data_IF_606889219198
#
_entry.id   IF_606889219198
#
_cell.length_a   1.000
_cell.length_b   1.000
_cell.length_c   1.000
_cell.angle_alpha   90.00
_cell.angle_beta   90.00
_cell.angle_gamma   90.00
#
_symmetry.space_group_name_H-M   'P 1'
#
loop_
_entity.id
_entity.type
_entity.pdbx_description
1 polymer ?
#
# COMPACT_ATOMS: atom_id res chain seq x y z
N UNK A 1 13.49 -28.71 -5.31
CA UNK A 1 13.74 -29.27 -4.56
C UNK A 1 13.10 -28.66 -2.50
N UNK A 2 12.54 -29.31 -2.01
CA UNK A 2 12.44 -29.21 -0.57
C UNK A 2 13.14 -28.59 0.12
N UNK A 3 13.26 -27.40 0.25
CA UNK A 3 13.89 -26.71 0.82
C UNK A 3 13.38 -26.37 2.56
N UNK A 4 14.02 -27.18 3.61
CA UNK A 4 13.66 -27.16 4.85
C UNK A 4 13.75 -25.58 5.90
N UNK A 5 13.87 -24.60 4.98
CA UNK A 5 14.04 -23.16 5.33
C UNK A 5 12.72 -23.13 6.57
N UNK A 6 13.10 -22.74 7.78
CA UNK A 6 11.94 -22.40 8.38
C UNK A 6 11.58 -21.08 9.21
N UNK A 7 12.09 -20.10 7.99
CA UNK A 7 12.32 -18.51 8.27
C UNK A 7 12.83 -17.97 6.82
N UNK A 8 12.87 -17.03 6.40
CA UNK A 8 13.32 -15.99 5.56
C UNK A 8 13.27 -13.97 6.31
N UNK A 9 14.83 -14.31 5.82
CA UNK A 9 14.98 -12.65 5.98
C UNK A 9 15.60 -11.85 4.72
N UNK A 10 14.81 -11.28 4.52
CA UNK A 10 14.73 -10.39 3.07
C UNK A 10 15.80 -8.98 3.96
N UNK A 11 16.81 -8.35 3.68
CA UNK A 11 17.22 -6.86 3.28
C UNK A 11 17.01 -5.93 2.43
N UNK A 12 16.28 -5.31 2.50
CA UNK A 12 15.66 -4.50 1.36
C UNK A 12 16.62 -2.85 1.90
N UNK A 13 16.03 -1.96 1.17
CA UNK A 13 16.05 -0.11 1.37
C UNK A 13 15.22 0.45 2.04
N UNK A 14 15.35 1.46 2.89
CA UNK A 14 14.36 2.13 3.67
C UNK A 14 13.28 2.72 2.96
N UNK A 15 13.54 3.36 1.68
CA UNK A 15 12.73 4.01 0.80
C UNK A 15 11.23 3.40 0.37
N UNK A 16 11.59 1.69 0.15
CA UNK A 16 10.46 1.44 -0.47
C UNK A 16 9.77 -0.23 0.22
N UNK A 17 10.47 -0.39 1.89
CA UNK A 17 10.28 -1.48 2.44
C UNK A 17 8.80 -1.43 3.12
N UNK A 18 8.60 -0.49 2.98
CA UNK A 18 6.70 -0.46 3.46
C UNK A 18 5.89 -0.89 2.35
N UNK A 19 6.67 -0.63 1.07
CA UNK A 19 5.27 -1.25 -0.31
C UNK A 19 5.67 -2.19 -0.70
N UNK A 20 6.93 -3.23 0.04
CA UNK A 20 7.49 -4.28 -0.31
C UNK A 20 6.71 -5.44 0.95
N UNK A 21 6.63 -5.10 1.90
CA UNK A 21 6.39 -5.74 3.20
C UNK A 21 4.68 -5.95 3.04
N UNK A 22 4.12 -5.06 2.56
CA UNK A 22 2.82 -4.80 2.62
C UNK A 22 2.34 -5.63 1.40
N UNK A 23 2.76 -4.86 0.17
CA UNK A 23 2.35 -6.54 -0.77
C UNK A 23 2.97 -7.93 -0.46
N UNK A 24 3.74 -8.55 0.20
CA UNK A 24 3.88 -9.83 0.74
C UNK A 24 2.93 -9.97 1.47
N UNK A 25 2.01 -9.19 2.42
CA UNK A 25 1.42 -9.36 3.31
C UNK A 25 0.23 -9.89 2.28
N UNK A 26 0.18 -9.01 1.84
CA UNK A 26 -1.30 -8.87 0.38
C UNK A 26 -1.43 -9.90 0.03
N UNK A 27 -0.34 -11.20 -0.78
CA UNK A 27 0.17 -12.10 -1.24
C UNK A 27 -0.12 -13.22 -0.95
N UNK A 28 0.55 -13.27 0.61
CA UNK A 28 0.67 -14.24 1.16
C UNK A 28 0.07 -14.82 2.30
N UNK A 29 -0.43 -13.60 3.09
CA UNK A 29 -1.58 -13.41 4.35
C UNK A 29 -0.28 -14.06 5.79
N UNK A 30 -1.14 -15.13 6.02
CA UNK A 30 -0.20 -15.62 7.85
C UNK A 30 0.13 -16.65 7.03
N UNK A 31 1.31 -16.32 6.02
CA UNK A 31 2.46 -17.56 5.77
C UNK A 31 3.12 -18.42 6.92
N UNK A 32 3.17 -19.64 6.25
CA UNK A 32 3.48 -20.44 7.14
C UNK A 32 4.70 -20.67 7.43
N UNK A 33 5.37 -20.16 6.88
CA UNK A 33 6.75 -19.55 7.87
C UNK A 33 6.98 -18.22 7.75
N UNK A 34 8.09 -17.57 8.75
CA UNK A 34 8.12 -16.13 9.08
C UNK A 34 8.56 -15.77 8.04
N UNK A 35 8.26 -14.74 7.17
CA UNK A 35 9.64 -13.49 6.62
C UNK A 35 9.53 -12.44 7.30
N UNK A 36 10.68 -11.77 7.23
CA UNK A 36 11.13 -10.72 8.01
C UNK A 36 11.91 -10.24 6.97
N UNK A 37 11.24 -8.80 6.80
CA UNK A 37 11.81 -7.81 6.45
C UNK A 37 12.92 -6.84 6.85
N UNK A 38 13.87 -6.07 7.01
CA UNK A 38 15.00 -5.74 7.72
C UNK A 38 15.35 -4.93 6.89
N UNK A 39 15.88 -3.58 7.01
CA UNK A 39 16.25 -2.78 5.95
C UNK A 39 17.64 -2.02 7.53
N UNK A 40 18.74 -0.84 6.68
CA UNK A 40 19.30 -0.15 7.27
C UNK A 40 19.65 1.81 6.97
N UNK A 41 19.66 2.11 7.79
CA UNK A 41 19.74 3.93 7.37
C UNK A 41 20.99 4.01 6.94
N UNK A 42 21.97 3.60 7.66
CA UNK A 42 23.57 3.55 7.12
C UNK A 42 23.66 2.92 5.86
N UNK A 43 24.24 3.56 4.81
CA UNK A 43 24.61 2.88 3.72
C UNK A 43 25.78 2.20 4.30
N UNK A 44 25.82 0.71 3.56
CA UNK A 44 27.37 -0.04 3.39
C UNK A 44 26.86 -1.06 4.54
N UNK A 45 28.31 -1.64 4.53
CA UNK A 45 28.19 -2.63 5.43
C UNK A 45 28.69 -2.23 7.07
N UNK A 46 27.85 -1.60 7.88
CA UNK A 46 27.91 -0.71 8.99
C UNK A 46 27.74 -2.13 10.17
N UNK A 47 28.27 -1.92 11.40
CA UNK A 47 27.76 -2.25 12.62
C UNK A 47 26.03 -2.12 12.83
N UNK A 48 25.55 -0.60 12.59
CA UNK A 48 24.07 -0.86 12.76
C UNK A 48 23.28 -1.96 11.78
N UNK A 49 23.84 -1.93 10.01
CA UNK A 49 23.52 -2.77 9.10
C UNK A 49 23.18 -4.09 9.59
N UNK A 50 24.38 -4.54 10.46
CA UNK A 50 24.69 -6.10 11.04
C UNK A 50 23.70 -6.50 12.28
N UNK A 51 23.77 -5.08 12.96
CA UNK A 51 23.23 -5.51 13.67
C UNK A 51 21.34 -5.31 13.74
N UNK A 52 20.86 -5.03 12.54
CA UNK A 52 19.50 -4.75 11.64
C UNK A 52 19.37 -6.18 11.60
N UNK A 53 20.30 -6.54 10.79
CA UNK A 53 20.20 -7.91 10.23
C UNK A 53 20.34 -9.00 11.29
N UNK A 54 20.71 -9.13 12.16
CA UNK A 54 21.12 -10.00 13.37
C UNK A 54 19.69 -10.00 14.20
N UNK A 55 19.09 -8.55 14.70
CA UNK A 55 17.45 -8.54 14.85
C UNK A 55 16.54 -9.01 14.21
N UNK A 56 16.60 -9.42 13.05
CA UNK A 56 15.82 -9.79 12.01
C UNK A 56 15.75 -11.02 11.75
N UNK A 57 16.91 -11.67 12.10
CA UNK A 57 17.48 -13.20 11.99
C UNK A 57 16.55 -14.12 13.52
N UNK A 58 16.84 -12.94 15.00
CA UNK A 58 16.10 -13.24 15.90
C UNK A 58 14.60 -12.90 15.66
N UNK A 59 14.11 -12.77 15.03
CA UNK A 59 12.57 -12.11 14.91
C UNK A 59 12.03 -13.30 14.09
N UNK A 60 12.28 -13.70 12.90
CA UNK A 60 12.53 -15.05 11.95
C UNK A 60 12.69 -16.33 12.98
N UNK A 61 13.30 -16.43 13.97
CA UNK A 61 13.52 -17.41 14.89
C UNK A 61 12.24 -17.63 16.02
N UNK A 62 11.73 -16.55 16.25
CA UNK A 62 11.16 -16.18 17.34
C UNK A 62 9.92 -16.27 16.94
N UNK A 63 9.42 -15.71 15.60
CA UNK A 63 8.21 -15.86 14.76
C UNK A 63 7.39 -17.48 14.81
N UNK A 64 6.82 -17.63 14.53
CA UNK A 64 6.24 -19.05 13.98
C UNK A 64 5.80 -19.02 12.79
N UNK A 65 4.97 -17.59 11.86
CA UNK A 65 4.50 -17.56 10.60
C UNK A 65 4.22 -16.08 10.51
N UNK A 66 4.04 -15.66 8.93
CA UNK A 66 3.51 -14.75 8.93
C UNK A 66 4.71 -13.39 8.49
N UNK A 67 4.08 -12.26 7.69
CA UNK A 67 5.20 -11.10 7.50
C UNK A 67 5.68 -10.20 8.58
N UNK A 68 6.84 -9.90 8.60
CA UNK A 68 7.02 -9.22 9.33
C UNK A 68 7.98 -8.04 9.00
N UNK A 69 8.48 -7.31 9.82
CA UNK A 69 9.52 -5.88 9.61
C UNK A 69 9.88 -5.95 10.99
N UNK A 70 11.44 -6.10 10.96
CA UNK A 70 11.86 -5.57 11.91
C UNK A 70 12.98 -4.43 11.46
N UNK A 71 13.26 -3.10 12.04
CA UNK A 71 13.96 -2.16 11.82
C UNK A 71 14.33 -1.47 13.61
N UNK A 72 15.88 -1.11 13.53
CA UNK A 72 16.24 -0.48 14.52
C UNK A 72 15.76 -0.82 16.42
N UNK A 73 15.65 -2.22 16.29
CA UNK A 73 15.49 -3.35 17.23
C UNK A 73 14.09 -3.08 18.09
N UNK A 74 13.09 -3.17 16.74
CA UNK A 74 11.80 -2.35 16.33
C UNK A 74 11.33 -3.39 15.76
N UNK A 75 9.71 -4.34 15.97
CA UNK A 75 8.71 -4.87 15.06
C UNK A 75 7.58 -3.81 14.82
N UNK A 76 7.67 -3.90 13.50
CA UNK A 76 6.60 -3.75 12.77
C UNK A 76 5.50 -4.30 12.14
N UNK A 77 4.08 -4.14 11.98
CA UNK A 77 3.13 -4.48 10.72
C UNK A 77 3.54 -4.57 9.67
N UNK A 78 3.62 -5.13 8.33
CA UNK A 78 3.77 -4.95 7.78
C UNK A 78 2.98 -4.30 6.76
N UNK A 79 1.31 -3.97 7.03
CA UNK A 79 0.43 -3.62 6.44
C UNK A 79 0.04 -2.07 6.58
N UNK A 80 0.39 -1.33 7.85
CA UNK A 80 0.41 0.02 8.08
C UNK A 80 1.83 0.46 8.40
N UNK A 81 2.66 0.72 7.64
CA UNK A 81 4.03 0.87 7.74
C UNK A 81 4.34 2.09 7.40
N UNK A 82 4.81 3.47 7.87
CA UNK A 82 5.06 4.27 6.77
C UNK A 82 6.67 4.61 7.39
N UNK A 83 7.64 5.00 6.43
CA UNK A 83 8.64 6.05 6.51
C UNK A 83 8.56 7.33 6.49
N UNK A 84 8.79 7.63 7.62
CA UNK A 84 8.93 8.77 8.11
C UNK A 84 9.85 9.79 8.89
N UNK A 85 10.18 10.48 8.73
CA UNK A 85 11.61 11.55 9.21
C UNK A 85 10.64 12.29 10.55
N UNK A 86 11.36 11.79 11.71
CA UNK A 86 10.83 12.50 12.68
C UNK A 86 12.02 13.09 13.14
N UNK A 87 11.55 14.89 12.96
CA UNK A 87 12.34 16.12 13.35
C UNK A 87 12.80 15.93 14.61
N UNK A 88 14.43 15.70 15.10
CA UNK A 88 14.97 15.99 15.87
C UNK A 88 15.46 14.78 17.15
N UNK A 89 14.95 13.34 16.56
CA UNK A 89 14.79 11.91 16.74
C UNK A 89 15.91 11.59 16.03
N UNK A 90 16.48 10.40 16.92
CA UNK A 90 17.78 9.76 15.84
C UNK A 90 17.33 8.98 14.76
N UNK A 91 18.08 9.32 14.04
CA UNK A 91 17.97 9.19 12.60
C UNK A 91 17.15 7.40 12.12
N UNK A 92 17.72 6.57 13.64
CA UNK A 92 17.85 4.96 13.65
C UNK A 92 16.50 4.30 14.13
N UNK A 93 16.12 5.25 14.87
CA UNK A 93 14.44 4.75 15.67
C UNK A 93 13.57 5.27 15.36
N UNK A 94 14.04 5.86 14.37
CA UNK A 94 12.46 7.01 13.90
C UNK A 94 11.86 7.06 12.35
N UNK A 95 12.77 5.70 11.67
CA UNK A 95 12.58 5.76 10.19
C UNK A 95 10.95 5.33 9.86
N UNK A 96 11.06 4.12 10.24
CA UNK A 96 9.21 3.55 10.83
C UNK A 96 8.80 4.07 11.17
N UNK A 97 6.96 4.13 11.36
CA UNK A 97 5.75 3.97 12.24
C UNK A 97 5.05 3.52 11.85
N UNK A 98 4.20 3.05 13.14
CA UNK A 98 2.75 2.15 12.80
C UNK A 98 2.05 3.51 12.63
N UNK A 99 1.33 3.14 11.66
CA UNK A 99 0.44 4.11 11.07
C UNK A 99 -1.12 3.77 11.50
N UNK A 100 -1.94 3.87 11.74
CA UNK A 100 -3.39 3.86 12.72
C UNK A 100 -3.07 2.37 13.27
N UNK A 101 -2.68 2.75 14.46
CA UNK A 101 -1.81 1.00 15.32
C UNK A 101 -3.06 0.45 15.55
N UNK A 102 -3.54 -0.40 15.18
CA UNK A 102 -4.73 -1.31 16.16
C UNK A 102 -5.92 -1.94 14.26
N UNK A 103 -5.58 -1.98 13.38
CA UNK A 103 -6.13 -2.28 12.41
C UNK A 103 -5.33 -3.00 11.43
N UNK A 104 -4.04 -3.59 12.26
CA UNK A 104 -3.06 -4.67 11.40
C UNK A 104 -3.59 -6.38 11.33
N UNK A 105 -4.95 -6.34 11.49
CA UNK A 105 -5.00 -8.17 10.86
C UNK A 105 -4.71 -8.39 9.42
N UNK A 106 -3.49 -9.32 9.54
CA UNK A 106 -2.90 -9.84 8.35
C UNK A 106 -4.55 -10.54 7.66
N UNK A 107 -4.60 -10.63 6.54
CA UNK A 107 -5.62 -11.63 5.70
C UNK A 107 -4.83 -12.94 5.84
N UNK A 108 -5.84 -13.79 6.89
CA UNK A 108 -6.05 -15.16 6.75
C UNK A 108 -5.48 -15.75 5.91
N UNK A 109 -5.72 -15.60 4.61
CA UNK A 109 -5.59 -16.31 3.40
C UNK A 109 -4.80 -15.37 2.34
N UNK A 110 -3.80 -15.12 2.03
CA UNK A 110 -3.34 -15.02 0.82
C UNK A 110 -3.54 -14.43 -0.21
N UNK A 111 -3.72 -13.69 -1.06
CA UNK A 111 -4.21 -14.10 -2.72
C UNK A 111 -3.83 -14.72 -3.13
N UNK A 112 -2.54 -15.12 -3.32
CA UNK A 112 -1.43 -15.81 -3.84
C UNK A 112 -2.19 -17.70 -3.62
N UNK A 113 -3.08 -17.94 -3.04
CA UNK A 113 -2.90 -19.72 -2.29
C UNK A 113 -3.37 -20.41 -3.62
N UNK A 114 -4.02 -19.77 -4.48
CA UNK A 114 -4.39 -20.38 -5.78
C UNK A 114 -3.73 -20.12 -7.20
N UNK A 115 -2.36 -19.76 -7.35
CA UNK A 115 -2.05 -19.07 -8.27
C UNK A 115 -1.16 -20.17 -8.88
N UNK A 116 -1.24 -20.60 -9.74
CA UNK A 116 -0.13 -21.55 -10.60
C UNK A 116 0.52 -20.28 -11.74
N UNK A 117 1.33 -19.69 -11.70
CA UNK A 117 1.76 -18.59 -12.16
C UNK A 117 3.53 -18.76 -12.26
N UNK A 118 3.72 -18.42 -13.60
CA UNK A 118 5.06 -18.64 -13.66
C UNK A 118 5.55 -17.24 -13.07
N UNK A 119 7.58 -17.62 -13.09
CA UNK A 119 8.15 -15.88 -12.51
C UNK A 119 8.04 -14.74 -14.05
N UNK A 120 7.96 -15.29 -15.10
CA UNK A 120 7.69 -14.30 -16.24
C UNK A 120 6.55 -14.07 -16.14
N UNK A 121 5.29 -14.95 -15.93
CA UNK A 121 4.06 -13.83 -16.17
C UNK A 121 3.78 -13.26 -14.88
N UNK A 122 4.20 -13.42 -13.38
CA UNK A 122 4.56 -12.69 -12.32
C UNK A 122 4.50 -11.38 -12.80
N UNK A 123 6.02 -11.38 -13.71
CA UNK A 123 6.81 -9.80 -13.90
C UNK A 123 5.66 -9.60 -14.89
N UNK A 124 5.55 -10.03 -16.02
CA UNK A 124 4.72 -9.33 -16.82
C UNK A 124 3.10 -8.92 -16.45
N UNK A 125 2.85 -9.52 -15.64
CA UNK A 125 1.24 -9.00 -15.20
C UNK A 125 1.11 -7.80 -13.63
N UNK A 126 2.27 -7.59 -13.04
CA UNK A 126 2.61 -6.85 -12.52
C UNK A 126 3.23 -5.51 -13.15
N UNK A 127 4.22 -5.67 -14.19
CA UNK A 127 3.96 -4.13 -14.74
C UNK A 127 3.17 -4.00 -15.75
N UNK A 128 2.16 -4.39 -15.69
CA UNK A 128 0.60 -4.04 -16.40
C UNK A 128 -0.19 -3.29 -15.81
N UNK A 129 0.00 -4.33 -14.33
CA UNK A 129 -0.90 -3.74 -13.70
C UNK A 129 -0.44 -1.70 -12.88
N UNK A 130 1.12 -1.88 -13.13
CA UNK A 130 1.45 -0.96 -12.23
C UNK A 130 1.40 0.51 -13.75
N UNK A 131 1.30 -0.49 -14.75
CA UNK A 131 1.09 0.63 -16.01
C UNK A 131 -0.26 1.24 -16.08
N UNK A 132 -1.12 0.42 -15.36
CA UNK A 132 -2.34 1.04 -14.87
C UNK A 132 -3.20 1.91 -13.81
N UNK A 133 -1.96 1.89 -12.87
CA UNK A 133 -2.27 1.98 -11.56
C UNK A 133 -1.86 3.65 -11.18
N UNK A 134 -2.01 4.77 -10.84
CA UNK A 134 -1.23 5.62 -10.65
C UNK A 134 -1.63 6.13 -8.75
N UNK A 135 -0.51 6.76 -7.83
CA UNK A 135 -0.68 7.33 -6.44
C UNK A 135 -0.72 8.95 -6.94
N UNK A 136 -2.08 9.74 -6.95
CA UNK A 136 -2.07 10.95 -6.67
C UNK A 136 -2.28 11.80 -5.49
N UNK A 137 -1.82 12.62 -4.99
CA UNK A 137 -1.72 13.44 -3.40
C UNK A 137 -2.54 14.60 -3.74
N UNK A 138 -3.54 14.58 -3.32
CA UNK A 138 -3.84 15.88 -3.23
C UNK A 138 -4.04 17.32 -2.79
N UNK A 139 -3.71 18.19 -3.06
CA UNK A 139 -3.25 19.92 -2.70
C UNK A 139 -4.19 20.89 -3.17
N UNK A 140 -3.70 21.94 -2.38
CA UNK A 140 -4.71 23.19 -2.91
C UNK A 140 -4.21 23.99 -4.42
N UNK A 141 -5.00 23.66 -4.99
CA UNK A 141 -5.15 24.01 -6.47
C UNK A 141 -4.46 22.83 -7.62
N UNK A 142 -4.71 21.81 -6.91
CA UNK A 142 -4.70 20.78 -8.07
C UNK A 142 -6.10 20.96 -8.92
N UNK A 143 -5.62 20.19 -10.24
CA UNK A 143 -7.05 20.57 -11.27
C UNK A 143 -6.69 19.42 -11.60
N UNK A 144 -7.97 19.34 -11.82
CA UNK A 144 -9.51 17.74 -12.73
C UNK A 144 -8.25 17.23 -13.79
N UNK A 145 -8.08 18.20 -14.59
CA UNK A 145 -7.10 17.63 -15.65
C UNK A 145 -6.26 17.14 -16.08
N UNK A 146 -5.34 17.63 -14.79
CA UNK A 146 -4.08 16.28 -14.55
C UNK A 146 -4.29 15.10 -14.45
N UNK A 147 -5.48 14.58 -13.57
CA UNK A 147 -6.04 13.30 -13.64
C UNK A 147 -6.72 12.67 -14.81
N UNK A 148 -7.21 13.54 -15.49
CA UNK A 148 -7.99 13.19 -16.50
C UNK A 148 -6.59 12.70 -17.78
N UNK A 149 -5.76 13.20 -18.21
CA UNK A 149 -4.72 13.58 -18.65
C UNK A 149 -3.97 12.15 -18.26
N UNK A 150 -3.86 11.83 -17.02
CA UNK A 150 -3.39 10.41 -16.81
C UNK A 150 -4.74 9.28 -17.29
N UNK A 151 -5.52 9.29 -17.58
CA UNK A 151 -7.22 8.43 -18.24
C UNK A 151 -6.38 8.10 -19.28
N UNK A 152 -6.58 9.80 -20.00
CA UNK A 152 -6.20 9.24 -21.72
C UNK A 152 -4.90 8.52 -21.91
N UNK A 153 -3.78 8.40 -20.98
CA UNK A 153 -2.88 7.70 -20.91
C UNK A 153 -2.79 6.03 -20.52
N UNK A 154 -3.82 5.81 -20.27
CA UNK A 154 -3.98 4.45 -19.93
C UNK A 154 -4.14 4.07 -18.21
N UNK A 155 -4.12 5.28 -17.45
CA UNK A 155 -4.37 4.63 -15.98
C UNK A 155 -5.88 4.23 -16.33
N UNK A 156 -6.03 3.66 -15.14
CA UNK A 156 -7.35 3.17 -14.78
C UNK A 156 -7.75 2.84 -13.65
N UNK A 157 -6.57 2.67 -12.43
CA UNK A 157 -6.57 2.58 -11.09
C UNK A 157 -5.96 3.57 -10.42
N UNK A 158 -6.97 4.51 -9.84
CA UNK A 158 -6.04 5.47 -8.43
C UNK A 158 -6.01 5.20 -7.68
N UNK A 159 -5.28 5.34 -6.80
CA UNK A 159 -4.98 5.49 -5.44
C UNK A 159 -4.88 6.99 -5.17
N UNK A 160 -6.17 7.47 -4.59
CA UNK A 160 -5.87 9.16 -3.89
C UNK A 160 -5.71 9.50 -2.65
N UNK A 161 -4.91 9.41 -2.05
CA UNK A 161 -4.15 10.50 -0.48
C UNK A 161 -4.75 12.04 -0.93
N UNK A 162 -6.40 11.65 -0.08
CA UNK A 162 -6.87 13.16 -0.05
C UNK A 162 -6.69 13.64 1.67
N UNK A 163 -7.05 14.54 2.31
CA UNK A 163 -7.07 15.37 3.10
C UNK A 163 -8.05 14.65 4.63
N UNK A 164 -7.20 14.81 5.44
CA UNK A 164 -8.05 14.40 6.88
C UNK A 164 -8.71 12.90 6.98
N UNK A 165 -9.87 12.60 7.14
CA UNK A 165 -10.82 11.61 7.13
C UNK A 165 -11.86 11.49 5.46
N UNK A 166 -11.08 12.02 4.47
CA UNK A 166 -11.27 11.44 3.18
C UNK A 166 -11.80 13.18 2.44
N UNK A 167 -11.10 14.35 2.61
CA UNK A 167 -12.15 15.76 2.02
C UNK A 167 -10.99 15.75 0.90
N UNK A 168 -11.83 16.60 0.33
CA UNK A 168 -10.91 17.57 -1.31
C UNK A 168 -11.63 18.42 -1.34
N UNK A 169 -11.33 19.38 -2.56
CA UNK A 169 -12.49 20.04 -3.28
C UNK A 169 -13.46 19.33 -4.11
N UNK A 170 -14.22 19.43 -3.94
CA UNK A 170 -15.61 18.89 -4.83
C UNK A 170 -16.46 20.13 -5.29
N UNK A 171 -16.19 21.61 -5.13
CA UNK A 171 -16.99 22.22 -5.95
C UNK A 171 -16.45 22.66 -7.40
N UNK A 172 -17.67 23.00 -8.13
CA UNK A 172 -17.43 23.39 -9.41
C UNK A 172 -16.35 24.34 -9.80
N UNK A 173 -15.12 23.68 -10.18
CA UNK A 173 -14.21 24.82 -10.37
C UNK A 173 -12.77 23.95 -11.39
N UNK A 174 -12.18 24.63 -11.91
CA UNK A 174 -10.69 24.20 -12.69
C UNK A 174 -10.26 22.95 -11.28
N UNK A 175 -10.25 23.42 -9.99
CA UNK A 175 -9.20 22.96 -8.46
C UNK A 175 -9.87 21.47 -8.32
N UNK A 176 -11.05 21.25 -8.52
CA UNK A 176 -11.77 20.08 -8.13
C UNK A 176 -11.48 18.97 -8.39
N UNK A 177 -11.39 18.14 -7.77
CA UNK A 177 -11.04 16.97 -8.53
C UNK A 177 -12.81 16.00 -8.93
N UNK A 178 -13.99 16.46 -8.51
CA UNK A 178 -15.05 16.02 -8.86
C UNK A 178 -15.18 15.89 -10.52
N UNK A 179 -14.80 16.63 -11.75
CA UNK A 179 -14.76 16.65 -13.00
C UNK A 179 -14.07 15.42 -13.62
N UNK A 180 -13.10 15.02 -12.72
CA UNK A 180 -12.43 13.47 -12.62
C UNK A 180 -12.22 12.39 -12.39
N UNK A 181 -13.14 12.79 -11.16
CA UNK A 181 -14.43 11.58 -10.80
C UNK A 181 -15.39 10.88 -11.94
N UNK A 182 -16.29 12.20 -12.14
CA UNK A 182 -16.93 11.95 -13.31
C UNK A 182 -16.21 11.38 -14.79
N UNK A 183 -15.57 12.10 -15.12
CA UNK A 183 -14.93 11.28 -16.37
C UNK A 183 -14.33 10.15 -16.04
N UNK A 184 -14.02 10.02 -15.00
CA UNK A 184 -13.27 8.30 -14.55
C UNK A 184 -14.46 7.40 -14.85
N UNK A 185 -16.03 7.47 -14.41
CA UNK A 185 -16.52 6.79 -14.41
C UNK A 185 -17.11 6.73 -15.79
N UNK A 186 -17.00 7.17 -16.86
CA UNK A 186 -17.48 7.00 -17.64
C UNK A 186 -16.25 6.14 -18.71
N UNK A 187 -14.47 6.84 -18.43
CA UNK A 187 -13.85 5.79 -18.56
C UNK A 187 -13.45 4.55 -17.90
N UNK A 188 -14.33 4.22 -16.93
CA UNK A 188 -13.87 2.50 -16.21
C UNK A 188 -13.06 2.44 -15.51
N UNK A 189 -12.45 4.41 -14.94
CA UNK A 189 -11.31 4.34 -13.76
C UNK A 189 -12.08 4.31 -12.61
N UNK A 190 -10.92 3.94 -11.57
CA UNK A 190 -11.30 3.56 -10.17
C UNK A 190 -10.22 4.91 -9.20
N UNK A 191 -11.37 4.91 -8.22
CA UNK A 191 -10.55 5.93 -7.30
C UNK A 191 -10.53 5.09 -6.01
N UNK A 192 -9.46 4.63 -5.44
CA UNK A 192 -9.39 4.32 -4.36
C UNK A 192 -8.80 5.46 -3.09
N UNK A 193 -9.65 5.81 -2.11
CA UNK A 193 -8.99 6.72 -1.10
C UNK A 193 -8.79 6.64 -0.05
N UNK A 194 -7.41 6.98 0.39
CA UNK A 194 -6.33 7.02 1.39
C UNK A 194 -6.55 8.20 1.91
N UNK A 195 -6.09 8.28 3.66
CA UNK A 195 -5.55 10.06 3.69
C UNK A 195 -4.20 10.84 3.86
N UNK A 196 -3.82 11.75 3.76
CA UNK A 196 -2.31 12.04 4.05
C UNK A 196 -1.87 12.31 5.45
N UNK A 197 -2.83 11.27 6.16
CA UNK A 197 -2.98 11.96 8.05
C UNK A 197 -3.32 10.50 8.66
N UNK A 198 -2.92 10.37 9.43
CA UNK A 198 -3.45 9.18 10.52
C UNK A 198 -4.81 9.59 10.90
N UNK A 199 -5.46 8.42 10.42
CA UNK A 199 -6.94 8.27 10.44
C UNK A 199 -7.82 7.00 9.73
N UNK A 200 -9.17 7.18 9.70
CA UNK A 200 -9.87 6.47 8.80
C UNK A 200 -10.60 7.80 7.78
N UNK A 201 -10.60 6.58 6.82
CA UNK A 201 -11.24 7.26 5.34
C UNK A 201 -12.80 6.62 5.29
N UNK A 202 -14.00 6.72 5.55
CA UNK A 202 -15.23 6.37 5.61
C UNK A 202 -16.06 7.04 4.94
N UNK A 203 -15.97 8.31 4.50
CA UNK A 203 -16.74 9.12 4.09
C UNK A 203 -18.45 9.68 4.85
N UNK A 204 -18.21 9.47 6.40
CA UNK A 204 -19.53 9.88 6.95
C UNK A 204 -19.07 10.89 7.48
N UNK A 205 -18.30 11.93 7.70
CA UNK A 205 -17.95 12.83 8.97
C UNK A 205 -18.11 14.42 7.95
N UNK A 206 -18.07 14.54 6.56
CA UNK A 206 -18.06 15.53 5.85
C UNK A 206 -19.15 15.38 4.56
N UNK A 207 -19.92 16.57 4.58
CA UNK A 207 -20.36 16.57 2.70
C UNK A 207 -19.55 16.38 1.76
N UNK A 208 -18.12 17.42 1.98
CA UNK A 208 -17.63 16.97 0.49
C UNK A 208 -17.38 15.38 0.48
N UNK A 209 -16.89 14.86 1.42
CA UNK A 209 -16.62 13.26 1.47
C UNK A 209 -17.41 12.44 0.91
N UNK A 210 -18.76 13.25 1.49
CA UNK A 210 -20.00 11.73 1.23
C UNK A 210 -20.29 12.43 -0.46
N UNK A 211 -19.92 13.74 -0.62
CA UNK A 211 -20.03 14.04 -2.73
C UNK A 211 -18.94 12.92 -3.34
N UNK A 212 -17.92 12.98 -2.79
CA UNK A 212 -16.74 12.32 -3.18
C UNK A 212 -17.35 10.70 -3.47
N UNK A 213 -17.98 10.20 -2.47
CA UNK A 213 -18.76 9.11 -2.29
C UNK A 213 -19.70 8.84 -3.99
N UNK A 214 -20.55 9.71 -3.64
CA UNK A 214 -21.29 9.94 -4.87
C UNK A 214 -21.02 10.03 -6.29
N UNK A 215 -19.67 10.46 -6.44
CA UNK A 215 -19.13 10.09 -7.31
C UNK A 215 -18.58 8.99 -8.19
N UNK A 216 -18.26 8.24 -6.69
CA UNK A 216 -17.63 6.87 -6.83
C UNK A 216 -16.44 6.84 -6.66
N UNK A 217 -16.10 8.02 -5.95
CA UNK A 217 -15.09 7.15 -5.42
C UNK A 217 -14.94 6.25 -3.92
N UNK A 218 -14.09 5.43 -3.66
CA UNK A 218 -14.17 4.60 -2.68
C UNK A 218 -13.30 4.30 -1.21
N UNK A 219 -13.39 4.31 -0.24
CA UNK A 219 -12.66 4.31 1.11
C UNK A 219 -12.05 2.72 1.55
N UNK A 220 -10.98 3.57 1.82
CA UNK A 220 -9.85 2.55 1.99
C UNK A 220 -9.65 2.59 3.46
N UNK A 221 -10.83 3.10 4.19
CA UNK A 221 -10.27 2.77 5.72
C UNK A 221 -9.14 3.22 6.36
N UNK A 222 -8.44 2.23 7.44
CA UNK A 222 -7.09 2.93 7.75
C UNK A 222 -6.03 2.13 7.61
N UNK A 223 -6.08 1.97 5.90
CA UNK A 223 -5.22 1.42 4.86
C UNK A 223 -3.99 2.75 4.52
N UNK A 224 -2.65 2.84 4.19
CA UNK A 224 -1.72 3.45 4.35
C UNK A 224 -1.73 3.70 3.01
N UNK A 225 -1.04 4.85 2.46
CA UNK A 225 -0.85 5.00 0.88
C UNK A 225 -0.72 3.68 -0.06
N UNK A 226 0.83 3.56 0.75
CA UNK A 226 1.56 2.13 0.97
C UNK A 226 0.84 0.79 0.32
N UNK A 227 -0.36 0.41 1.69
CA UNK A 227 -0.57 -0.66 1.91
C UNK A 227 -1.80 -0.78 0.61
N UNK A 228 -2.63 0.10 0.65
CA UNK A 228 -3.61 0.03 -0.29
C UNK A 228 -3.63 0.31 -2.01
N UNK A 229 -2.40 0.76 -2.38
CA UNK A 229 -1.39 0.75 -3.85
C UNK A 229 -1.32 -0.61 -3.69
N UNK A 230 0.01 -1.15 -2.49
CA UNK A 230 0.05 -2.77 -2.98
C UNK A 230 -1.20 -3.84 -2.52
N UNK A 231 -2.23 -3.40 -2.06
CA UNK A 231 -3.08 -3.98 -2.00
C UNK A 231 -3.99 -4.05 -3.72
N UNK A 232 -4.15 -3.55 -4.28
CA UNK A 232 -4.39 -3.28 -5.97
C UNK A 232 -4.03 -3.60 -6.78
N UNK A 233 -2.61 -4.08 -6.38
CA UNK A 233 -1.42 -4.58 -7.46
C UNK A 233 -1.37 -5.98 -6.88
N UNK A 234 -2.05 -6.42 -5.60
CA UNK A 234 -2.26 -7.59 -5.42
C UNK A 234 -3.44 -8.05 -6.57
N UNK A 235 -4.56 -7.91 -6.25
CA UNK A 235 -5.75 -7.86 -6.72
C UNK A 235 -5.64 -7.57 -8.16
N UNK A 236 -4.82 -6.84 -8.98
CA UNK A 236 -4.55 -7.18 -10.65
C UNK A 236 -3.56 -7.87 -10.44
N UNK A 237 -2.75 -8.32 -9.93
CA UNK A 237 -2.08 -9.56 -10.48
C UNK A 237 -2.67 -11.28 -10.51
N UNK A 238 -3.45 -11.25 -9.33
CA UNK A 238 -4.10 -12.59 -9.32
C UNK A 238 -5.72 -12.59 -9.64
N UNK A 239 -5.59 -10.98 -10.06
CA UNK A 239 -7.03 -11.44 -10.63
C UNK A 239 -6.95 -11.85 -12.42
N UNK A 240 -7.98 -12.37 -13.06
CA UNK A 240 -8.50 -12.80 -14.02
C UNK A 240 -9.34 -11.89 -15.03
N UNK A 241 -9.85 -11.22 -14.31
CA UNK A 241 -11.05 -10.18 -14.47
C UNK A 241 -10.08 -8.62 -14.24
N UNK A 242 -10.81 -7.84 -15.15
CA UNK A 242 -11.01 -6.29 -15.56
C UNK A 242 -11.82 -5.77 -15.11
N UNK A 243 -13.21 -6.41 -14.42
CA UNK A 243 -14.22 -5.99 -14.35
C UNK A 243 -14.37 -5.08 -12.81
N UNK A 244 -14.91 -3.61 -12.91
CA UNK A 244 -14.50 -2.88 -12.02
C UNK A 244 -14.94 -3.61 -10.46
N UNK A 245 -16.39 -4.38 -10.28
CA UNK A 245 -16.87 -5.07 -9.53
C UNK A 245 -16.12 -5.83 -9.00
N UNK A 246 -15.48 -6.48 -9.67
CA UNK A 246 -14.36 -7.89 -9.19
C UNK A 246 -12.82 -7.09 -8.19
N UNK A 247 -12.70 -5.95 -9.06
CA UNK A 247 -11.60 -5.56 -8.71
C UNK A 247 -12.12 -4.80 -7.02
N UNK A 248 -13.03 -4.06 -7.46
CA UNK A 248 -13.62 -3.41 -5.51
C UNK A 248 -13.93 -4.55 -4.72
N UNK A 249 -14.22 -5.96 -5.23
CA UNK A 249 -14.64 -7.05 -3.95
C UNK A 249 -13.50 -7.25 -3.56
N UNK A 250 -11.67 -7.53 -4.11
CA UNK A 250 -10.92 -7.64 -4.01
C UNK A 250 -10.23 -7.07 -3.43
N UNK A 251 -10.61 -5.43 -3.01
CA UNK A 251 -10.13 -4.79 -2.15
C UNK A 251 -10.75 -4.34 -1.00
N UNK A 252 -11.84 -4.79 -0.72
CA UNK A 252 -12.37 -5.42 0.45
C UNK A 252 -12.25 -6.00 1.61
#
# INVERSE_FOLDING_TARGET
ASHDATGIVISHGTDTLSYTASLLAWLFGECPIPVVLTASAAPGDTEEAQESFRHAVRVAVEEESGIHVAFAGARFSPLNLKFERVPGGDRDATAFRSWNSGSDTLPQRGLWQNLDLTPPEIARRLEEAVKKTHIARVFPGMQSSSLVALMDAGVRYFVLELFDTGTASVRESPYSIRQALQYGHDAGALFFCTSQQEGNVDFADYVTSHELWREGAIPMGTLTTESAYTRLLSVLLVGESTEPSEIIRGME
#
